data_IF_067011233846
#
_entry.id   IF_067011233846
#
_cell.length_a   1.000
_cell.length_b   1.000
_cell.length_c   1.000
_cell.angle_alpha   90.00
_cell.angle_beta   90.00
_cell.angle_gamma   90.00
#
_symmetry.space_group_name_H-M   'P 1'
#
loop_
_entity.id
_entity.type
_entity.pdbx_description
1 polymer ?
#
# COMPACT_ATOMS: atom_id res chain seq x y z
N UNK A 1 -1.82 -12.77 -31.21
CA UNK A 1 -1.12 -12.92 -30.14
C UNK A 1 -0.52 -12.17 -29.15
N UNK A 2 0.30 -10.82 -29.94
CA UNK A 2 1.11 -10.20 -29.22
C UNK A 2 -0.11 -9.24 -28.64
N UNK A 3 -1.22 -9.25 -28.57
CA UNK A 3 -2.53 -8.21 -28.04
C UNK A 3 -3.00 -9.24 -26.44
N UNK A 4 -2.75 -10.53 -26.30
CA UNK A 4 -2.90 -11.02 -24.99
C UNK A 4 -2.02 -10.77 -24.05
N UNK A 5 -0.68 -10.59 -24.77
CA UNK A 5 0.84 -10.68 -23.90
C UNK A 5 0.74 -9.04 -22.95
N UNK A 6 0.43 -8.27 -23.85
CA UNK A 6 0.17 -6.96 -23.45
C UNK A 6 -0.77 -6.67 -22.43
N UNK A 7 -1.68 -6.77 -22.88
CA UNK A 7 -2.94 -7.28 -21.64
C UNK A 7 -2.99 -7.72 -20.64
N UNK A 8 -1.72 -8.47 -20.25
CA UNK A 8 -1.28 -9.38 -19.03
C UNK A 8 -0.23 -8.74 -18.27
N UNK A 9 0.37 -7.78 -18.94
CA UNK A 9 1.69 -6.95 -18.59
C UNK A 9 1.09 -6.39 -16.80
N UNK A 10 0.36 -5.80 -16.99
CA UNK A 10 -0.44 -4.99 -15.23
C UNK A 10 -0.31 -6.98 -14.68
N UNK A 11 -1.08 -7.43 -14.78
CA UNK A 11 -1.59 -8.82 -13.75
C UNK A 11 -0.24 -9.30 -13.44
N UNK A 12 1.06 -9.29 -14.42
CA UNK A 12 2.00 -10.16 -14.17
C UNK A 12 2.69 -8.68 -13.36
N UNK A 13 2.75 -8.07 -12.84
CA UNK A 13 3.30 -6.97 -12.32
C UNK A 13 2.66 -6.69 -10.73
N UNK A 14 1.63 -7.00 -10.68
CA UNK A 14 0.16 -7.29 -9.68
C UNK A 14 0.70 -8.53 -9.36
N UNK A 15 1.02 -9.52 -9.75
CA UNK A 15 1.00 -11.07 -9.17
C UNK A 15 2.64 -10.78 -8.78
N UNK A 16 3.61 -10.07 -9.53
CA UNK A 16 5.15 -9.86 -9.20
C UNK A 16 5.46 -9.16 -7.95
N UNK A 17 4.74 -7.64 -7.64
CA UNK A 17 4.58 -7.08 -6.22
C UNK A 17 3.85 -8.04 -5.18
N UNK A 18 3.12 -8.96 -5.19
CA UNK A 18 2.82 -10.04 -4.22
C UNK A 18 3.79 -11.00 -4.17
N UNK A 19 4.01 -11.25 -5.18
CA UNK A 19 5.93 -12.41 -4.78
C UNK A 19 6.91 -11.87 -4.07
N UNK A 20 7.42 -10.15 -4.42
CA UNK A 20 7.88 -9.49 -3.95
C UNK A 20 8.10 -9.30 -2.53
N UNK A 21 6.48 -9.13 -1.73
CA UNK A 21 6.45 -8.90 -0.70
C UNK A 21 6.90 -9.41 0.32
N UNK A 22 7.33 -11.14 0.08
CA UNK A 22 7.96 -11.78 0.93
C UNK A 22 8.89 -11.97 1.02
N UNK A 23 9.97 -11.60 -0.06
CA UNK A 23 11.32 -11.51 0.55
C UNK A 23 11.93 -9.93 0.78
N UNK A 24 10.52 -9.20 0.42
CA UNK A 24 11.12 -7.89 0.46
C UNK A 24 11.44 -7.98 2.33
N UNK A 25 10.29 -9.03 2.87
CA UNK A 25 9.96 -8.99 4.32
C UNK A 25 11.15 -9.41 5.35
N UNK A 26 11.61 -10.61 4.44
CA UNK A 26 12.63 -11.12 4.80
C UNK A 26 14.12 -10.47 4.93
N UNK A 27 14.01 -9.69 3.79
CA UNK A 27 15.55 -8.73 4.04
C UNK A 27 15.24 -7.75 5.06
N UNK A 28 13.91 -7.02 5.35
CA UNK A 28 13.67 -6.28 6.56
C UNK A 28 14.34 -7.22 7.75
N UNK A 29 13.62 -8.16 7.72
CA UNK A 29 13.71 -9.08 9.46
C UNK A 29 15.31 -9.77 9.56
N UNK A 30 16.11 -9.95 8.18
CA UNK A 30 17.83 -9.56 8.14
C UNK A 30 18.58 -8.54 7.91
N UNK A 31 17.71 -7.17 8.07
CA UNK A 31 18.44 -5.83 8.52
C UNK A 31 19.17 -5.68 7.23
N UNK A 32 18.96 -6.00 6.18
CA UNK A 32 19.45 -5.63 4.59
C UNK A 32 18.65 -4.84 3.98
N UNK A 33 18.27 -3.66 4.41
CA UNK A 33 17.77 -2.53 4.24
C UNK A 33 18.15 -1.98 3.33
N UNK A 34 19.46 -1.96 2.55
CA UNK A 34 20.14 -1.39 1.29
C UNK A 34 19.03 -2.24 -0.01
N UNK A 35 19.21 -3.42 0.41
CA UNK A 35 18.84 -4.28 -0.62
C UNK A 35 17.07 -4.00 -1.30
N UNK A 36 16.24 -4.00 0.13
CA UNK A 36 15.20 -3.84 0.09
C UNK A 36 14.84 -2.26 -0.37
N UNK A 37 15.73 -1.04 -0.39
CA UNK A 37 15.66 0.35 -1.09
C UNK A 37 15.61 0.21 -2.71
N UNK A 38 16.69 -0.57 -3.15
CA UNK A 38 16.85 -0.87 -4.32
C UNK A 38 16.17 -1.26 -5.31
N UNK A 39 15.24 -2.56 -4.90
CA UNK A 39 14.36 -3.43 -4.76
C UNK A 39 13.18 -2.53 -5.50
N UNK A 40 12.65 -1.44 -4.02
CA UNK A 40 11.53 -0.54 -4.01
C UNK A 40 11.71 0.51 -5.38
N UNK A 41 12.92 0.84 -5.35
CA UNK A 41 13.13 1.81 -6.76
C UNK A 41 12.96 0.82 -7.57
N UNK A 42 13.32 -0.26 -8.18
CA UNK A 42 13.61 -0.81 -9.70
C UNK A 42 12.30 -0.90 -9.82
N UNK A 43 11.30 -1.26 -8.93
CA UNK A 43 9.96 -1.53 -8.37
C UNK A 43 9.11 -0.56 -8.90
N UNK A 44 9.43 0.74 -7.93
CA UNK A 44 8.44 1.65 -8.57
C UNK A 44 8.64 2.09 -10.10
N UNK A 45 10.19 2.39 -10.66
CA UNK A 45 10.20 2.76 -11.89
C UNK A 45 9.77 2.13 -12.93
N UNK A 46 9.20 0.70 -12.48
CA UNK A 46 8.82 -0.20 -13.56
C UNK A 46 7.05 -0.29 -13.59
N UNK A 47 6.50 0.03 -12.13
CA UNK A 47 5.11 0.63 -12.16
C UNK A 47 5.04 1.96 -13.09
N UNK A 48 5.77 2.48 -13.12
CA UNK A 48 5.35 4.22 -13.31
C UNK A 48 5.81 4.12 -15.39
N UNK A 49 6.39 3.27 -15.58
CA UNK A 49 6.71 2.84 -17.28
C UNK A 49 5.26 2.26 -17.63
N UNK A 50 4.78 1.01 -16.96
CA UNK A 50 3.64 0.10 -17.14
C UNK A 50 2.23 0.74 -17.06
N UNK A 51 2.09 1.54 -15.96
CA UNK A 51 0.80 2.23 -16.09
C UNK A 51 1.15 2.54 -17.26
N UNK A 52 2.05 4.26 -17.64
CA UNK A 52 2.16 4.98 -18.57
C UNK A 52 1.48 4.15 -20.09
N UNK A 53 2.57 3.01 -20.34
CA UNK A 53 1.87 2.47 -21.36
C UNK A 53 0.75 1.39 -21.29
N UNK A 54 0.43 0.46 -20.06
CA UNK A 54 -1.23 0.29 -19.92
C UNK A 54 -2.23 1.36 -20.32
N UNK A 55 -2.02 2.64 -19.93
CA UNK A 55 -2.62 3.81 -20.16
C UNK A 55 -3.20 4.18 -21.72
N UNK A 56 -2.03 3.93 -22.29
CA UNK A 56 -1.77 4.35 -24.03
C UNK A 56 -2.54 3.45 -24.79
N UNK A 57 -1.89 2.30 -24.30
CA UNK A 57 -2.59 1.32 -24.92
C UNK A 57 -4.10 0.81 -24.43
N UNK A 58 -4.27 1.06 -23.63
CA UNK A 58 -6.32 0.70 -23.21
C UNK A 58 -6.35 -1.19 -22.47
N UNK A 59 -5.64 -0.80 -22.02
CA UNK A 59 -5.16 -2.82 -21.43
C UNK A 59 -5.55 -2.36 -20.22
N UNK A 60 -6.11 -2.08 -19.83
CA UNK A 60 -6.64 -1.84 -18.29
C UNK A 60 -7.87 -3.25 -17.80
N UNK A 61 -7.33 -4.55 -17.39
CA UNK A 61 -7.98 -5.87 -16.79
C UNK A 61 -9.43 -5.68 -15.89
N UNK A 62 -10.00 -5.91 -15.63
CA UNK A 62 -10.95 -5.98 -14.67
C UNK A 62 -10.14 -6.66 -13.24
N UNK A 63 -9.47 -7.64 -13.75
CA UNK A 63 -9.20 -8.69 -12.86
C UNK A 63 -7.78 -7.68 -12.06
N UNK A 64 -6.96 -7.24 -12.78
CA UNK A 64 -5.65 -6.09 -12.15
C UNK A 64 -6.46 -4.83 -11.38
N UNK A 65 -7.15 -4.35 -12.09
CA UNK A 65 -8.16 -3.54 -11.43
C UNK A 65 -8.65 -3.70 -9.54
N UNK A 66 -8.83 -5.06 -9.53
CA UNK A 66 -9.25 -5.68 -8.05
C UNK A 66 -7.77 -5.71 -7.18
N UNK A 67 -7.04 -6.38 -7.96
CA UNK A 67 -5.69 -7.61 -7.34
C UNK A 67 -4.67 -6.59 -7.03
N UNK A 68 -4.60 -5.12 -8.01
CA UNK A 68 -3.75 -4.23 -7.58
C UNK A 68 -3.55 -3.65 -6.40
N UNK A 69 -5.00 -2.85 -5.83
CA UNK A 69 -4.91 -2.11 -4.44
C UNK A 69 -4.61 -3.57 -3.51
N UNK A 70 -5.21 -4.39 -3.69
CA UNK A 70 -5.06 -5.45 -2.63
C UNK A 70 -3.32 -5.79 -2.34
N UNK A 71 -3.07 -5.68 -3.61
CA UNK A 71 -1.52 -6.61 -3.33
C UNK A 71 -0.73 -5.61 -2.75
N UNK A 72 -0.83 -4.34 -3.09
CA UNK A 72 -0.60 -3.02 -2.65
C UNK A 72 -0.42 -2.85 -0.94
N UNK A 73 -2.19 -3.03 -0.55
CA UNK A 73 -1.84 -3.02 0.93
C UNK A 73 -1.41 -4.27 1.42
N UNK A 74 -0.98 -5.57 1.03
CA UNK A 74 -0.64 -6.34 1.48
C UNK A 74 0.89 -6.15 1.79
N UNK A 75 1.22 -5.96 0.78
CA UNK A 75 2.77 -4.83 1.20
C UNK A 75 3.12 -4.20 1.82
N UNK A 76 2.35 -3.36 1.73
CA UNK A 76 2.47 -2.10 2.67
C UNK A 76 2.85 -2.46 3.99
N UNK A 77 1.21 -3.22 4.58
CA UNK A 77 0.90 -4.11 5.53
C UNK A 77 1.84 -4.95 6.51
N UNK A 78 2.52 -6.17 5.22
CA UNK A 78 3.91 -6.49 5.71
C UNK A 78 5.12 -5.89 5.84
N UNK A 79 5.13 -4.98 5.27
CA UNK A 79 6.27 -3.97 5.65
C UNK A 79 6.18 -3.51 6.86
N UNK A 80 5.15 -3.04 7.22
CA UNK A 80 5.15 -2.15 8.49
C UNK A 80 4.99 -2.90 9.54
N UNK A 81 4.56 -4.81 9.59
CA UNK A 81 4.47 -5.71 10.94
C UNK A 81 6.15 -5.90 10.32
N UNK A 82 6.98 -5.82 9.39
CA UNK A 82 8.25 -6.06 10.22
C UNK A 82 9.13 -5.14 10.42
N UNK A 83 8.88 -3.85 10.17
CA UNK A 83 9.51 -2.91 11.34
C UNK A 83 8.46 -2.85 12.35
N UNK A 84 7.82 -3.25 13.34
CA UNK A 84 7.24 -3.80 13.90
C UNK A 84 8.43 -4.89 14.92
N UNK A 85 8.28 -6.05 14.10
CA UNK A 85 9.48 -6.80 14.58
C UNK A 85 10.58 -6.81 14.53
N UNK A 86 11.24 -6.00 14.11
CA UNK A 86 12.90 -5.52 14.08
C UNK A 86 13.36 -4.02 15.21
N UNK A 87 11.61 -3.24 15.85
CA UNK A 87 11.82 -3.13 16.48
C UNK A 87 12.05 -1.23 15.93
N UNK A 88 11.80 -0.67 14.35
CA UNK A 88 11.98 0.35 14.03
C UNK A 88 10.59 0.82 14.25
N UNK A 89 9.48 0.50 14.60
CA UNK A 89 8.39 1.31 14.73
C UNK A 89 7.70 0.30 16.07
N UNK A 90 7.14 0.97 16.92
CA UNK A 90 6.40 0.46 18.06
C UNK A 90 4.93 -0.02 17.68
N UNK A 91 5.02 -1.10 17.92
CA UNK A 91 3.66 -2.20 17.23
C UNK A 91 2.66 -2.09 17.38
N UNK A 92 1.91 -0.90 17.93
CA UNK A 92 0.41 -0.32 18.47
C UNK A 92 0.36 0.47 17.26
N UNK A 93 1.53 1.75 16.50
CA UNK A 93 1.45 2.07 15.68
C UNK A 93 1.23 0.94 14.01
N UNK A 94 1.94 0.12 14.00
CA UNK A 94 1.48 -0.65 13.21
C UNK A 94 0.33 -1.13 13.36
N UNK A 95 0.08 -1.38 14.12
CA UNK A 95 -1.45 -2.19 14.57
C UNK A 95 -2.71 -0.86 13.62
N UNK A 96 -2.29 0.01 14.47
CA UNK A 96 -3.21 1.07 13.73
C UNK A 96 -3.41 1.32 12.38
N UNK A 97 -2.12 1.13 11.75
CA UNK A 97 -2.01 0.94 9.96
C UNK A 97 -2.56 -0.23 9.76
N UNK A 98 -2.66 -1.32 10.39
CA UNK A 98 -3.09 -2.62 9.59
C UNK A 98 -4.75 -2.34 9.92
N UNK A 99 -4.90 -2.07 11.45
CA UNK A 99 -6.53 -1.73 11.27
C UNK A 99 -6.83 -1.09 10.64
N UNK A 100 -6.75 0.36 10.20
CA UNK A 100 -7.12 1.30 9.09
C UNK A 100 -7.34 0.54 7.83
N UNK A 101 -6.19 -0.02 7.33
CA UNK A 101 -5.99 -0.55 5.91
C UNK A 101 -7.15 -1.99 5.68
N UNK A 102 -7.31 -2.45 6.59
CA UNK A 102 -8.58 -3.91 6.89
C UNK A 102 -9.63 -3.19 6.85
N UNK A 103 -9.80 -2.22 7.59
CA UNK A 103 -11.29 -1.44 8.03
C UNK A 103 -11.85 -1.70 6.26
N UNK A 104 -10.26 -0.47 5.64
CA UNK A 104 -10.80 -0.39 4.28
C UNK A 104 -11.84 -1.47 3.27
N UNK A 105 -10.49 -2.42 3.08
CA UNK A 105 -10.65 -3.72 2.51
C UNK A 105 -12.08 -4.32 2.70
N UNK A 106 -11.79 -4.76 4.64
CA UNK A 106 -13.21 -5.36 4.75
C UNK A 106 -15.13 -4.97 4.55
N UNK A 107 -14.68 -3.42 4.80
CA UNK A 107 -16.08 -3.04 4.09
C UNK A 107 -16.41 -2.47 2.94
N UNK A 108 -15.16 -2.80 2.56
CA UNK A 108 -15.29 -2.60 0.10
C UNK A 108 -16.15 -3.61 -0.08
N UNK A 109 -15.43 -5.16 0.39
CA UNK A 109 -16.10 -6.51 0.31
C UNK A 109 -17.53 -6.43 1.03
N UNK A 110 -17.62 -6.17 2.16
CA UNK A 110 -19.06 -6.50 2.53
C UNK A 110 -20.18 -5.37 1.78
N UNK A 111 -19.77 -4.13 1.18
CA UNK A 111 -20.55 -3.62 0.45
C UNK A 111 -20.52 -4.13 -0.88
N UNK A 112 -19.79 -4.97 -1.30
CA UNK A 112 -19.86 -5.73 -2.44
C UNK A 112 -20.84 -6.75 -2.49
N UNK A 113 -21.12 -7.46 -1.39
CA UNK A 113 -21.38 -8.97 -0.64
C UNK A 113 -23.00 -8.32 -0.79
N UNK A 114 -23.44 -7.03 -0.06
CA UNK A 114 -24.72 -6.71 0.13
C UNK A 114 -25.10 -5.77 -0.51
N UNK A 115 -24.98 -4.73 -1.37
CA UNK A 115 -25.41 -3.98 -2.28
C UNK A 115 -25.56 -3.62 -3.51
N UNK A 116 -24.39 -5.00 -3.92
CA UNK A 116 -23.72 -5.03 -5.57
C UNK A 116 -22.58 -4.50 -5.99
N UNK A 117 -22.11 -4.22 -7.58
CA UNK A 117 -21.23 -3.65 -8.14
C UNK A 117 -21.07 -2.33 -7.74
N UNK A 118 -19.74 -2.39 -6.38
CA UNK A 118 -19.00 -0.91 -6.07
C UNK A 118 -17.81 -1.14 -6.97
N UNK A 119 -17.46 0.15 -7.98
CA UNK A 119 -16.31 0.67 -8.14
C UNK A 119 -15.38 0.94 -6.72
N UNK A 120 -15.12 0.35 -6.76
CA UNK A 120 -13.89 0.61 -5.50
C UNK A 120 -12.84 1.83 -6.00
N UNK A 121 -13.81 3.19 -5.51
CA UNK A 121 -13.32 4.66 -6.09
C UNK A 121 -12.44 4.70 -4.94
N UNK A 122 -11.43 4.84 -5.18
CA UNK A 122 -9.88 5.67 -3.51
C UNK A 122 -10.42 6.59 -3.55
N UNK A 123 -11.15 6.79 -2.29
CA UNK A 123 -10.95 8.36 -1.96
C UNK A 123 -9.48 8.92 -1.60
N UNK A 124 -9.76 10.46 -1.91
CA UNK A 124 -8.63 11.37 -1.40
C UNK A 124 -8.16 11.15 -0.45
N UNK A 125 -8.45 11.21 0.64
CA UNK A 125 -8.09 10.55 2.42
C UNK A 125 -7.23 9.10 1.94
N UNK A 126 -7.77 8.26 1.34
CA UNK A 126 -7.66 7.10 1.11
C UNK A 126 -6.09 7.21 0.24
N UNK A 127 -5.94 7.78 -0.62
CA UNK A 127 -4.50 7.80 -1.32
C UNK A 127 -3.69 8.82 -0.22
N UNK A 128 -3.99 9.68 0.21
CA UNK A 128 -3.08 10.63 1.14
C UNK A 128 -2.69 9.82 1.89
N UNK A 129 -3.41 9.23 2.84
CA UNK A 129 -2.73 8.42 4.15
C UNK A 129 -2.06 7.53 3.42
N UNK A 130 -1.98 7.11 2.02
CA UNK A 130 -1.12 5.38 1.70
C UNK A 130 0.34 6.56 1.11
N UNK A 131 0.07 7.44 0.72
CA UNK A 131 1.37 8.26 0.06
C UNK A 131 1.52 8.53 1.70
N UNK A 132 1.14 8.74 2.79
CA UNK A 132 2.56 9.42 3.36
C UNK A 132 3.03 7.95 4.63
N UNK A 133 2.15 6.87 4.48
CA UNK A 133 2.31 5.59 4.74
C UNK A 133 3.77 5.20 3.67
N UNK A 134 3.74 4.90 2.75
CA UNK A 134 5.38 5.03 1.36
C UNK A 134 5.78 5.80 1.95
N UNK A 135 5.95 6.98 2.01
CA UNK A 135 6.87 8.06 2.53
C UNK A 135 7.75 7.84 3.85
N UNK A 136 7.08 7.54 4.79
CA UNK A 136 7.67 7.14 6.14
C UNK A 136 8.11 6.12 6.03
N UNK A 137 7.60 4.78 5.16
CA UNK A 137 8.52 3.48 5.25
C UNK A 137 9.58 3.70 4.53
N UNK A 138 9.44 4.80 3.46
CA UNK A 138 11.26 4.66 2.88
C UNK A 138 11.92 5.65 3.40
N UNK A 139 11.61 6.60 4.36
CA UNK A 139 11.99 7.45 5.62
C UNK A 139 12.53 6.34 6.07
N UNK A 140 12.14 5.81 6.99
CA UNK A 140 12.41 4.60 8.21
C UNK A 140 13.85 3.70 7.61
N UNK A 141 13.83 2.66 6.11
CA UNK A 141 14.52 2.20 5.57
C UNK A 141 15.50 3.07 5.30
N UNK A 142 15.60 4.26 4.53
CA UNK A 142 17.05 4.88 4.17
C UNK A 142 17.77 5.52 5.23
N UNK A 143 16.94 5.55 6.66
CA UNK A 143 17.76 5.89 7.89
C UNK A 143 18.56 4.86 8.80
N UNK A 144 18.10 3.61 8.04
CA UNK A 144 18.97 2.53 8.44
C UNK A 144 20.21 2.57 7.80
N UNK A 145 20.22 2.96 6.68
CA UNK A 145 21.16 2.81 5.66
C UNK A 145 22.28 4.01 6.22
N UNK A 146 21.37 5.23 5.89
CA UNK A 146 22.62 6.08 5.86
C UNK A 146 21.48 7.24 7.77
N UNK A 147 21.92 7.52 8.72
CA UNK A 147 21.25 7.59 9.35
C UNK A 147 21.38 9.32 9.29
N UNK A 148 19.91 9.70 9.47
CA UNK A 148 19.67 11.44 9.01
C UNK A 148 18.56 11.51 9.46
N UNK A 149 17.42 10.32 10.41
CA UNK A 149 16.27 10.87 10.86
C UNK A 149 16.86 11.53 12.41
N UNK A 150 16.67 12.93 12.25
CA UNK A 150 16.28 13.62 13.83
C UNK A 150 15.10 12.75 14.27
N UNK A 151 15.24 12.64 16.05
CA UNK A 151 13.96 12.17 16.99
C UNK A 151 13.00 13.41 16.50
N UNK A 152 12.93 14.69 16.28
CA UNK A 152 11.54 15.01 16.14
C UNK A 152 11.20 14.49 14.78
N UNK A 153 11.74 14.51 12.99
CA UNK A 153 11.48 13.81 12.05
C UNK A 153 10.37 12.77 12.44
N UNK A 154 11.46 12.11 13.16
CA UNK A 154 10.53 10.54 13.47
C UNK A 154 9.04 10.62 13.85
N UNK A 155 9.50 11.65 15.24
CA UNK A 155 7.89 12.02 15.31
C UNK A 155 7.14 12.12 14.58
N UNK A 156 7.25 13.21 13.79
CA UNK A 156 6.55 14.08 13.14
C UNK A 156 5.59 13.09 11.72
N UNK A 157 6.36 11.96 11.51
CA UNK A 157 6.03 11.49 10.27
C UNK A 157 5.01 9.75 11.22
N UNK A 158 5.83 9.90 12.67
CA UNK A 158 4.83 9.00 13.12
C UNK A 158 3.32 9.52 13.53
N UNK A 159 3.31 10.76 13.80
CA UNK A 159 2.00 11.08 13.98
C UNK A 159 0.97 11.49 12.78
N UNK A 160 1.69 11.49 11.81
CA UNK A 160 1.29 12.24 10.35
C UNK A 160 0.51 11.00 10.13
N UNK A 161 1.26 9.87 10.31
CA UNK A 161 0.82 8.40 9.72
C UNK A 161 -0.51 8.26 10.65
N UNK A 162 -0.44 8.33 12.15
CA UNK A 162 -1.93 7.99 12.93
C UNK A 162 -3.01 9.32 12.72
N UNK A 163 -2.63 10.59 12.58
CA UNK A 163 -3.69 11.29 11.94
C UNK A 163 -4.30 11.11 10.80
N UNK A 164 -3.69 10.69 9.68
CA UNK A 164 -4.22 10.20 8.45
C UNK A 164 -4.73 9.22 8.27
N UNK A 165 -4.06 7.95 9.06
CA UNK A 165 -4.68 6.77 9.55
C UNK A 165 -6.24 7.04 10.28
N UNK A 166 -6.44 8.10 10.98
CA UNK A 166 -8.08 8.19 11.66
C UNK A 166 -8.62 9.22 10.70
N UNK A 167 -8.26 9.67 9.58
CA UNK A 167 -8.92 10.82 9.75
C UNK A 167 -9.83 9.91 8.02
N UNK A 168 -8.60 8.96 7.49
CA UNK A 168 -9.02 8.08 6.08
C UNK A 168 -10.01 6.92 6.66
N UNK A 169 -9.62 6.73 8.04
CA UNK A 169 -10.69 5.33 8.45
C UNK A 169 -11.87 5.69 8.82
N UNK A 170 -12.05 7.06 9.64
CA UNK A 170 -13.51 7.81 9.94
C UNK A 170 -14.62 8.39 8.51
N UNK A 171 -13.21 8.78 7.59
CA UNK A 171 -14.07 8.89 6.42
C UNK A 171 -14.53 7.80 5.62
N UNK A 172 -13.86 6.39 5.55
CA UNK A 172 -14.45 5.43 4.84
C UNK A 172 -15.61 4.94 5.68
N UNK A 173 -15.74 4.81 7.03
CA UNK A 173 -16.49 4.64 7.86
C UNK A 173 -18.26 4.80 8.10
N UNK A 174 -17.87 6.93 7.75
CA UNK A 174 -18.80 7.90 6.93
C UNK A 174 -19.38 7.01 5.63
N UNK A 175 -18.29 7.49 4.88
CA UNK A 175 -19.22 6.70 3.67
C UNK A 175 -19.83 5.65 3.67
N UNK A 176 -19.85 4.44 4.27
CA UNK A 176 -20.37 3.11 3.90
C UNK A 176 -21.47 2.87 4.98
N UNK A 177 -21.52 3.95 6.07
CA UNK A 177 -22.35 3.90 7.08
C UNK A 177 -23.90 4.50 6.17
N UNK A 178 -23.15 5.60 5.66
CA UNK A 178 -24.40 6.92 5.04
C UNK A 178 -24.95 5.59 4.03
N UNK A 179 -24.19 4.52 2.88
CA UNK A 179 -24.66 4.21 1.74
C UNK A 179 -25.03 2.71 2.26
N UNK A 180 -24.96 2.82 3.41
CA UNK A 180 -25.57 1.13 4.08
C UNK A 180 -27.07 1.43 4.12
N UNK A 181 -27.85 2.84 4.77
CA UNK A 181 -28.43 3.16 5.18
C UNK A 181 -29.51 3.80 4.38
N UNK A 182 -29.13 4.19 2.89
CA UNK A 182 -29.61 4.90 1.68
C UNK A 182 -30.18 3.55 0.93
#
# INVERSE_FOLDING_TARGET
MASSVIKQIPNMLTTLRLILAIPICLMILNEDYGSVIWIAFIAGLSDGVDGFLARKLNAVSRYGAIVDPISDKVLLVSVYVSFAIVGLLPWWVATVVVIRDLLIVCGALLYHWQFGRYEIAPSIWGKASTFVQITFALMLLTDQVYPFLTPLSFQVGMWSLIVMAFISGGHYFYVWSHKALA
#
